data_IF_171147687400
#
_entry.id   IF_171147687400
#
_cell.length_a   1.000
_cell.length_b   1.000
_cell.length_c   1.000
_cell.angle_alpha   90.00
_cell.angle_beta   90.00
_cell.angle_gamma   90.00
#
_symmetry.space_group_name_H-M   'P 1'
#
loop_
_entity.id
_entity.type
_entity.pdbx_description
1 polymer ?
#
# COMPACT_ATOMS: atom_id res chain seq x y z
N UNK A 1 -21.41 2.40 10.74
CA UNK A 1 -22.13 2.21 12.44
C UNK A 1 -21.15 0.88 12.81
N UNK A 2 -19.87 1.28 14.11
CA UNK A 2 -19.60 0.49 14.87
C UNK A 2 -20.30 0.03 15.68
N UNK A 3 -20.46 -1.57 15.89
CA UNK A 3 -21.21 -2.22 17.65
C UNK A 3 -20.41 -1.34 18.49
N UNK A 4 -21.33 -1.01 19.12
CA UNK A 4 -20.78 -0.08 20.84
C UNK A 4 -20.07 -1.00 21.49
N UNK A 5 -19.36 -0.77 22.91
CA UNK A 5 -18.01 -1.42 23.64
C UNK A 5 -19.11 -2.59 24.21
N UNK A 6 -20.24 -3.06 24.02
CA UNK A 6 -20.35 -4.28 24.83
C UNK A 6 -21.03 -5.75 23.79
N UNK A 7 -20.19 -5.58 22.39
CA UNK A 7 -20.41 -6.76 21.45
C UNK A 7 -19.25 -7.10 21.80
N UNK A 8 -18.88 -8.11 22.68
CA UNK A 8 -17.67 -9.15 22.93
C UNK A 8 -18.19 -10.37 22.40
N UNK A 9 -17.65 -10.39 20.92
CA UNK A 9 -17.46 -11.56 19.92
C UNK A 9 -15.72 -11.74 20.44
N UNK A 10 -15.35 -11.96 21.58
CA UNK A 10 -14.02 -12.65 21.61
C UNK A 10 -14.16 -14.12 20.94
N UNK A 11 -13.40 -14.92 20.05
CA UNK A 11 -13.06 -16.16 20.30
C UNK A 11 -12.85 -16.17 21.42
N UNK A 12 -13.23 -17.79 22.12
CA UNK A 12 -12.45 -17.90 23.48
C UNK A 12 -11.05 -18.25 23.47
N UNK A 13 -10.19 -17.28 24.75
CA UNK A 13 -8.82 -17.75 24.18
C UNK A 13 -8.09 -16.14 23.46
N UNK A 14 -8.01 -15.05 24.13
CA UNK A 14 -7.41 -13.81 23.26
C UNK A 14 -7.35 -13.91 21.94
N UNK A 15 -8.22 -13.94 20.82
CA UNK A 15 -7.84 -14.41 19.68
C UNK A 15 -9.11 -13.66 18.87
N UNK A 16 -9.26 -12.91 17.95
CA UNK A 16 -9.63 -12.60 17.00
C UNK A 16 -9.57 -13.21 15.74
N UNK A 17 -10.92 -13.38 15.36
CA UNK A 17 -10.97 -14.42 14.31
C UNK A 17 -10.92 -13.82 12.88
N UNK A 18 -9.85 -13.80 12.08
CA UNK A 18 -10.05 -13.26 10.69
C UNK A 18 -11.00 -13.29 10.08
N UNK A 19 -11.74 -13.88 10.31
CA UNK A 19 -13.54 -14.02 9.21
C UNK A 19 -14.00 -12.64 8.83
N UNK A 20 -13.89 -12.02 10.16
CA UNK A 20 -14.52 -10.72 10.19
C UNK A 20 -13.81 -9.64 9.40
N UNK A 21 -12.28 -9.75 9.74
CA UNK A 21 -11.76 -9.12 8.62
C UNK A 21 -11.80 -9.50 7.14
N UNK A 22 -11.86 -10.66 6.70
CA UNK A 22 -12.23 -11.09 5.68
C UNK A 22 -13.87 -10.37 4.95
N UNK A 23 -14.85 -10.38 5.68
CA UNK A 23 -15.94 -9.80 5.96
C UNK A 23 -15.79 -8.26 5.64
N UNK A 24 -15.40 -7.54 6.11
CA UNK A 24 -14.70 -6.23 6.53
C UNK A 24 -14.43 -5.32 5.05
N UNK A 25 -13.39 -6.15 4.72
CA UNK A 25 -12.17 -6.06 2.54
C UNK A 25 -13.52 -6.56 2.02
N UNK A 26 -14.48 -7.54 2.07
CA UNK A 26 -15.31 -7.94 1.19
C UNK A 26 -16.91 -6.50 0.88
N UNK A 27 -16.65 -6.09 2.49
CA UNK A 27 -18.11 -4.86 2.64
C UNK A 27 -17.32 -3.79 1.44
N UNK A 28 -16.05 -3.67 1.93
CA UNK A 28 -15.72 -2.22 1.10
C UNK A 28 -15.86 -2.20 -0.69
N UNK A 29 -16.25 -3.13 -0.94
CA UNK A 29 -16.53 -3.08 -2.61
C UNK A 29 -17.82 -4.41 -2.80
N UNK A 30 -18.72 -3.94 -2.30
CA UNK A 30 -19.70 -5.00 -2.22
C UNK A 30 -20.44 -5.48 -3.96
N UNK A 31 -19.89 -4.51 -4.69
CA UNK A 31 -20.54 -4.78 -6.52
C UNK A 31 -19.34 -5.60 -6.97
N UNK A 32 -18.05 -5.70 -6.28
CA UNK A 32 -17.08 -6.75 -6.97
C UNK A 32 -17.31 -7.88 -6.23
N UNK A 33 -17.58 -8.42 -5.22
CA UNK A 33 -18.17 -9.04 -4.29
C UNK A 33 -18.84 -10.09 -4.62
N UNK A 34 -20.10 -9.40 -4.81
CA UNK A 34 -21.83 -10.18 -5.02
C UNK A 34 -21.44 -10.21 -6.49
N UNK A 35 -21.02 -9.40 -7.08
CA UNK A 35 -21.44 -9.16 -8.71
C UNK A 35 -20.35 -9.86 -9.78
N UNK A 36 -19.24 -8.66 -9.91
CA UNK A 36 -18.35 -8.48 -10.86
C UNK A 36 -17.48 -9.22 -10.43
N UNK A 37 -16.83 -10.00 -9.71
CA UNK A 37 -16.23 -11.26 -9.57
C UNK A 37 -16.89 -12.40 -10.25
N UNK A 38 -18.13 -13.06 -9.87
CA UNK A 38 -19.20 -13.48 -10.26
C UNK A 38 -19.08 -13.88 -11.54
N UNK A 39 -19.80 -12.64 -12.37
CA UNK A 39 -19.86 -12.39 -13.56
C UNK A 39 -19.01 -12.66 -14.35
N UNK A 40 -17.73 -11.96 -13.77
CA UNK A 40 -16.53 -12.26 -14.56
C UNK A 40 -16.34 -14.15 -15.04
N UNK A 41 -16.50 -14.20 -14.10
CA UNK A 41 -15.95 -16.23 -14.56
C UNK A 41 -17.13 -16.77 -14.95
N UNK A 42 -18.55 -16.34 -15.60
CA UNK A 42 -19.19 -16.92 -15.81
C UNK A 42 -19.11 -16.55 -17.64
N UNK A 43 -18.77 -15.38 -17.86
CA UNK A 43 -18.60 -15.07 -19.10
C UNK A 43 -17.19 -15.20 -19.62
N UNK A 44 -16.15 -16.01 -18.94
CA UNK A 44 -14.61 -16.12 -19.18
C UNK A 44 -14.78 -17.72 -18.49
N UNK A 45 -15.66 -18.39 -18.49
CA UNK A 45 -15.08 -19.90 -17.76
C UNK A 45 -13.82 -20.66 -18.19
N UNK A 46 -13.69 -20.79 -19.45
CA UNK A 46 -12.87 -21.70 -19.95
C UNK A 46 -11.41 -20.83 -20.03
N UNK A 47 -11.19 -19.80 -19.72
CA UNK A 47 -9.46 -19.31 -19.10
C UNK A 47 -9.56 -18.45 -17.58
N UNK A 48 -11.25 -18.08 -16.74
CA UNK A 48 -10.72 -17.49 -16.08
C UNK A 48 -11.15 -18.53 -14.70
N UNK A 49 -11.50 -19.85 -14.66
CA UNK A 49 -11.48 -20.55 -13.92
C UNK A 49 -10.45 -21.19 -12.52
N UNK A 50 -8.79 -21.37 -13.38
CA UNK A 50 -7.76 -21.30 -12.06
C UNK A 50 -7.64 -20.20 -11.91
N UNK A 51 -7.18 -19.25 -12.50
CA UNK A 51 -7.80 -17.58 -11.49
C UNK A 51 -8.43 -17.50 -10.36
N UNK A 52 -9.37 -17.73 -10.32
CA UNK A 52 -10.64 -17.80 -9.40
C UNK A 52 -10.69 -18.66 -8.70
N UNK A 53 -9.77 -19.71 -8.59
CA UNK A 53 -9.67 -20.80 -7.71
C UNK A 53 -8.42 -20.87 -6.96
N UNK A 54 -7.68 -20.18 -7.65
CA UNK A 54 -5.91 -19.84 -6.62
C UNK A 54 -6.45 -18.98 -5.77
N UNK A 55 -7.57 -17.37 -6.25
CA UNK A 55 -8.09 -16.33 -5.42
C UNK A 55 -8.97 -16.82 -4.11
N UNK A 56 -9.39 -17.76 -4.77
CA UNK A 56 -10.13 -18.33 -3.38
C UNK A 56 -9.77 -19.31 -2.31
N UNK A 57 -8.62 -19.76 -2.92
CA UNK A 57 -8.00 -21.24 -2.00
C UNK A 57 -7.28 -19.57 -1.22
N UNK A 58 -6.90 -18.80 -1.58
CA UNK A 58 -5.83 -17.46 -0.98
C UNK A 58 -6.75 -16.99 0.40
N UNK A 59 -7.70 -16.28 -0.41
CA UNK A 59 -8.44 -15.60 0.83
C UNK A 59 -9.74 -16.28 1.44
N UNK A 60 -9.80 -17.52 1.28
CA UNK A 60 -10.67 -18.26 2.28
C UNK A 60 -9.43 -19.16 3.47
N UNK A 61 -8.41 -18.81 3.70
CA UNK A 61 -7.49 -19.05 4.56
C UNK A 61 -7.05 -18.20 5.74
N UNK A 62 -8.69 -18.16 6.56
CA UNK A 62 -8.58 -17.29 7.46
C UNK A 62 -7.21 -17.77 8.53
N UNK A 63 -6.89 -16.76 9.20
CA UNK A 63 -6.14 -17.07 10.29
C UNK A 63 -6.73 -16.28 11.71
N UNK A 64 -6.60 -17.17 12.81
CA UNK A 64 -6.43 -16.05 13.92
C UNK A 64 -5.41 -15.08 14.65
N UNK A 65 -5.80 -14.08 14.76
CA UNK A 65 -4.96 -12.89 15.28
C UNK A 65 -4.97 -12.69 16.68
N UNK A 66 -3.80 -12.13 17.26
CA UNK A 66 -4.04 -11.86 18.86
C UNK A 66 -4.76 -10.56 18.85
N UNK A 67 -5.67 -10.93 19.65
CA UNK A 67 -6.65 -9.24 20.16
C UNK A 67 -5.87 -8.38 20.90
N UNK A 68 -4.75 -8.35 21.21
CA UNK A 68 -4.43 -7.28 21.79
C UNK A 68 -3.61 -6.38 21.17
N UNK A 69 -3.02 -7.10 20.29
CA UNK A 69 -2.39 -6.25 18.83
C UNK A 69 -3.38 -5.91 17.74
N UNK A 70 -4.28 -6.50 17.66
CA UNK A 70 -5.37 -5.71 16.75
C UNK A 70 -5.77 -4.05 17.52
N UNK A 71 -6.19 -4.89 19.38
CA UNK A 71 -6.66 -3.27 19.25
C UNK A 71 -5.70 -2.41 19.37
N UNK A 72 -4.28 -2.61 19.72
CA UNK A 72 -3.61 -2.02 19.73
C UNK A 72 -3.09 -1.25 18.21
N UNK A 73 -3.41 -2.22 17.15
CA UNK A 73 -3.01 -1.78 15.73
C UNK A 73 -4.10 -0.27 15.63
N UNK A 74 -5.41 -0.77 15.92
CA UNK A 74 -6.68 0.14 15.56
C UNK A 74 -6.87 1.89 16.56
N UNK A 75 -6.30 1.17 17.89
CA UNK A 75 -6.21 2.34 18.87
C UNK A 75 -4.98 3.29 18.05
N UNK A 76 -3.86 2.93 18.06
CA UNK A 76 -2.94 3.56 17.56
C UNK A 76 -2.76 4.41 16.06
N UNK A 77 -3.09 3.60 15.43
CA UNK A 77 -2.54 3.42 13.81
C UNK A 77 -3.67 3.89 13.07
N UNK A 78 -4.95 3.50 13.01
CA UNK A 78 -6.16 4.09 12.79
C UNK A 78 -7.21 5.10 13.14
N UNK A 79 -7.11 5.32 14.49
CA UNK A 79 -8.00 6.23 15.28
C UNK A 79 -7.05 7.37 15.54
N UNK A 80 -5.81 6.69 16.34
CA UNK A 80 -4.76 8.10 16.57
C UNK A 80 -3.82 8.69 15.72
N UNK A 81 -4.06 7.88 14.34
CA UNK A 81 -2.73 8.43 13.20
C UNK A 81 -1.39 8.34 14.21
N UNK A 82 -1.23 8.27 14.90
CA UNK A 82 0.23 8.31 15.44
C UNK A 82 1.02 7.66 15.63
N UNK A 83 1.37 6.80 14.12
CA UNK A 83 2.72 6.63 12.92
C UNK A 83 3.32 7.76 12.21
N UNK A 84 1.91 8.50 11.85
CA UNK A 84 2.17 9.58 10.95
C UNK A 84 2.33 11.12 11.49
N UNK A 85 1.98 10.83 12.79
CA UNK A 85 2.23 12.11 13.81
C UNK A 85 3.61 12.09 14.74
N UNK A 86 4.36 11.01 14.61
CA UNK A 86 5.53 10.57 15.27
C UNK A 86 5.38 10.09 16.89
N UNK A 87 4.43 9.99 17.43
CA UNK A 87 3.48 9.87 18.59
C UNK A 87 3.74 8.36 19.11
N UNK A 88 4.13 7.33 17.99
CA UNK A 88 4.10 6.17 18.83
C UNK A 88 5.01 5.86 19.70
N UNK A 89 4.85 5.40 20.71
CA UNK A 89 5.91 4.27 21.84
C UNK A 89 5.91 3.38 21.55
N UNK A 90 6.92 2.34 21.65
CA UNK A 90 7.13 1.06 21.89
C UNK A 90 7.07 0.65 23.54
N UNK A 91 7.45 -0.58 23.80
CA UNK A 91 6.93 -1.06 24.99
C UNK A 91 8.19 -0.70 25.99
N UNK A 92 9.35 -0.74 25.37
CA UNK A 92 10.54 0.09 26.31
C UNK A 92 10.37 1.95 25.80
N UNK A 93 9.44 2.41 25.29
CA UNK A 93 10.10 3.61 25.36
C UNK A 93 10.74 4.59 24.43
N UNK A 94 10.72 3.51 23.48
CA UNK A 94 11.71 4.40 22.26
C UNK A 94 10.69 4.94 21.18
N UNK A 95 10.70 6.45 20.14
CA UNK A 95 9.27 6.59 19.94
C UNK A 95 9.69 6.46 18.81
N UNK A 96 8.84 5.77 17.64
CA UNK A 96 8.57 5.53 16.26
C UNK A 96 8.99 6.87 15.49
N UNK A 97 9.73 6.93 15.06
CA UNK A 97 9.36 8.43 14.18
C UNK A 97 10.22 7.39 12.76
N UNK A 98 9.31 8.08 11.48
CA UNK A 98 9.84 7.95 10.38
C UNK A 98 11.22 8.79 9.95
N UNK A 99 11.35 9.71 10.25
CA UNK A 99 12.83 10.75 10.17
C UNK A 99 13.74 10.01 10.46
N UNK A 100 13.31 9.06 11.15
CA UNK A 100 14.73 8.48 11.77
C UNK A 100 15.26 7.27 10.54
N UNK A 101 14.63 6.79 9.70
CA UNK A 101 15.20 6.19 8.60
C UNK A 101 15.64 6.91 7.90
N UNK A 102 16.85 6.17 7.75
CA UNK A 102 18.45 6.81 7.07
C UNK A 102 18.55 5.97 5.17
N UNK A 103 17.75 4.94 5.34
CA UNK A 103 17.43 4.50 3.89
C UNK A 103 16.10 5.03 3.06
N UNK A 104 16.82 4.97 1.64
CA UNK A 104 15.22 5.62 0.74
C UNK A 104 14.08 4.92 0.97
N UNK A 105 12.91 5.84 1.62
CA UNK A 105 11.61 4.76 1.63
C UNK A 105 11.19 5.17 0.02
N UNK A 106 10.61 3.48 -0.31
CA UNK A 106 10.17 3.81 -1.56
C UNK A 106 8.43 3.24 -1.54
N UNK A 107 7.78 4.23 -2.08
CA UNK A 107 6.37 3.68 -1.80
C UNK A 107 5.82 4.23 -3.24
N UNK A 108 4.94 2.45 -3.40
CA UNK A 108 3.89 1.95 -4.34
C UNK A 108 2.37 2.38 -4.15
N UNK A 109 1.72 2.94 -4.58
CA UNK A 109 0.24 2.90 -4.55
C UNK A 109 -0.45 3.15 -5.87
N UNK A 110 -1.76 2.66 -6.09
CA UNK A 110 -2.56 2.78 -7.28
C UNK A 110 -3.91 3.66 -7.09
N UNK A 111 -4.22 4.72 -7.78
CA UNK A 111 -5.61 5.00 -8.15
C UNK A 111 -6.62 4.14 -8.48
N UNK A 112 -6.21 2.96 -8.63
CA UNK A 112 -7.12 1.77 -8.96
C UNK A 112 -7.57 1.18 -7.31
N UNK A 113 -6.92 1.24 -6.14
CA UNK A 113 -6.54 0.81 -5.00
C UNK A 113 -7.53 1.59 -4.01
N UNK A 114 -8.73 0.53 -4.06
CA UNK A 114 -9.85 1.34 -2.78
C UNK A 114 -9.58 1.16 -1.85
N UNK A 115 -8.43 0.24 -0.94
CA UNK A 115 -8.12 -0.17 0.07
C UNK A 115 -7.42 0.99 1.00
N UNK A 116 -6.32 1.28 -0.04
CA UNK A 116 -4.96 2.26 0.50
C UNK A 116 -4.91 2.72 -0.95
N UNK A 117 -5.70 4.00 -1.14
CA UNK A 117 -5.55 4.95 -2.57
C UNK A 117 -4.29 5.62 -2.40
N UNK A 118 -3.49 6.62 -3.32
CA UNK A 118 -2.82 7.36 -3.28
C UNK A 118 -2.78 8.45 -2.46
N UNK A 119 -3.68 9.37 -1.91
CA UNK A 119 -3.86 10.13 -0.86
C UNK A 119 -3.51 9.56 0.61
N UNK A 120 -4.01 8.56 0.98
CA UNK A 120 -3.67 7.39 2.15
C UNK A 120 -2.52 6.99 2.11
N UNK A 121 -2.00 6.88 1.45
CA UNK A 121 -0.50 6.13 1.17
C UNK A 121 0.71 6.69 1.19
N UNK A 122 0.19 8.47 0.92
CA UNK A 122 1.39 9.10 0.38
C UNK A 122 1.20 10.14 1.89
N UNK A 123 -0.11 10.35 2.73
CA UNK A 123 -0.33 11.43 3.42
C UNK A 123 0.84 11.26 4.49
N UNK A 124 1.27 10.45 5.04
CA UNK A 124 2.11 10.84 5.91
C UNK A 124 2.89 12.17 5.63
N UNK A 125 3.85 11.71 4.71
CA UNK A 125 4.65 12.51 4.17
C UNK A 125 4.22 14.27 4.27
N UNK A 126 3.07 14.32 4.01
CA UNK A 126 2.70 15.97 4.30
C UNK A 126 1.91 15.98 5.86
N UNK A 127 1.80 14.99 6.51
CA UNK A 127 2.02 15.12 8.10
C UNK A 127 3.17 15.55 9.07
N UNK A 128 4.06 14.37 8.33
CA UNK A 128 5.73 14.75 8.86
C UNK A 128 6.68 15.53 8.39
N UNK A 129 6.40 16.30 7.37
CA UNK A 129 7.33 17.16 6.38
C UNK A 129 6.12 18.82 6.06
N UNK A 130 6.89 19.98 6.45
CA UNK A 130 6.58 21.15 6.46
C UNK A 130 6.36 21.08 4.84
N UNK A 131 7.94 21.05 4.15
CA UNK A 131 8.17 21.52 2.74
C UNK A 131 9.31 20.46 2.41
N UNK A 132 9.91 20.84 1.36
CA UNK A 132 11.07 19.99 0.88
C UNK A 132 12.50 20.35 1.64
N UNK A 133 12.73 21.76 2.09
CA UNK A 133 13.57 21.99 3.15
C UNK A 133 13.80 21.34 4.28
N UNK A 134 12.25 20.45 4.83
CA UNK A 134 12.01 19.82 6.06
C UNK A 134 12.60 18.40 5.97
N UNK A 135 12.43 18.36 4.44
CA UNK A 135 12.90 16.73 3.85
C UNK A 135 13.95 16.69 4.04
N UNK A 136 14.96 17.20 3.42
CA UNK A 136 16.23 17.71 3.28
C UNK A 136 16.81 17.84 4.83
N UNK A 137 16.78 18.16 5.32
CA UNK A 137 17.51 18.53 6.67
C UNK A 137 17.02 17.33 7.49
N UNK A 138 16.12 16.67 7.32
CA UNK A 138 16.27 15.09 7.78
C UNK A 138 16.83 13.86 7.28
N UNK A 139 18.28 14.60 5.94
CA UNK A 139 18.51 13.43 4.96
C UNK A 139 17.54 12.62 4.36
N UNK A 140 16.22 13.17 4.09
CA UNK A 140 15.10 11.81 3.66
C UNK A 140 15.09 11.61 2.39
N UNK A 141 15.48 10.42 1.71
CA UNK A 141 15.18 10.50 0.30
C UNK A 141 13.73 9.16 0.24
N UNK A 142 13.13 10.35 -0.20
CA UNK A 142 11.63 9.22 -0.81
C UNK A 142 11.33 9.15 -1.73
N UNK A 143 10.94 8.12 -2.72
CA UNK A 143 10.72 7.62 -3.95
C UNK A 143 9.31 6.93 -3.90
N UNK A 144 7.99 7.78 -4.82
CA UNK A 144 6.62 7.32 -4.86
C UNK A 144 6.68 6.98 -6.77
N UNK A 145 5.67 5.69 -6.59
CA UNK A 145 4.86 5.82 -7.96
C UNK A 145 3.48 5.43 -8.06
N UNK A 146 3.04 6.22 -8.90
CA UNK A 146 1.60 5.88 -9.09
C UNK A 146 1.21 5.23 -9.83
N UNK A 147 0.59 4.09 -10.20
CA UNK A 147 -0.04 3.82 -11.11
C UNK A 147 -1.82 3.82 -10.96
N UNK A 148 -2.43 4.22 -12.65
CA UNK A 148 -3.65 4.64 -12.95
C UNK A 148 -4.51 3.47 -12.27
N UNK A 149 -4.52 2.20 -12.42
CA UNK A 149 -5.69 1.38 -12.62
C UNK A 149 -5.95 0.13 -11.96
N UNK A 150 -4.44 -0.16 -11.20
CA UNK A 150 -4.38 -1.15 -10.14
C UNK A 150 -4.94 -1.40 -9.09
N UNK A 151 -5.60 -2.43 -8.38
CA UNK A 151 -6.71 -2.71 -7.55
C UNK A 151 -5.62 -2.82 -6.51
N UNK A 152 -6.15 -2.66 -5.36
CA UNK A 152 -5.38 -3.16 -4.23
C UNK A 152 -4.42 -4.68 -4.27
N UNK A 153 -4.99 -5.85 -4.97
CA UNK A 153 -4.75 -7.29 -4.79
C UNK A 153 -3.66 -6.62 -5.97
N UNK A 154 -4.00 -6.25 -6.59
CA UNK A 154 -3.18 -6.31 -7.77
C UNK A 154 -1.77 -5.70 -7.58
N UNK A 155 -0.89 -4.81 -6.95
CA UNK A 155 0.03 -4.51 -6.12
C UNK A 155 0.87 -5.80 -5.72
N UNK A 156 0.38 -5.99 -4.59
CA UNK A 156 0.98 -7.46 -4.07
C UNK A 156 0.73 -8.81 -5.11
N UNK A 157 -0.24 -8.53 -5.22
CA UNK A 157 -0.51 -10.18 -5.82
C UNK A 157 -0.66 -10.75 -7.67
N UNK A 158 -1.02 -9.81 -8.15
CA UNK A 158 -0.52 -9.61 -9.41
C UNK A 158 0.77 -10.01 -10.15
N UNK A 159 0.77 -11.36 -10.58
CA UNK A 159 1.64 -11.55 -10.96
C UNK A 159 2.03 -11.01 -12.50
N UNK A 160 1.48 -10.55 -13.06
CA UNK A 160 1.80 -10.03 -14.51
C UNK A 160 1.88 -8.46 -14.14
N UNK A 161 1.13 -7.78 -13.19
CA UNK A 161 1.82 -5.97 -13.24
C UNK A 161 2.59 -5.32 -12.00
N UNK A 162 2.30 -6.45 -11.20
CA UNK A 162 3.27 -6.52 -9.89
C UNK A 162 4.76 -6.51 -10.20
N UNK A 163 4.80 -8.23 -11.09
CA UNK A 163 6.00 -8.36 -11.17
C UNK A 163 6.92 -6.88 -12.53
N UNK A 164 6.40 -6.28 -12.70
CA UNK A 164 6.71 -5.44 -13.71
C UNK A 164 7.61 -4.46 -13.03
N UNK A 165 6.75 -3.70 -12.28
CA UNK A 165 6.79 -2.60 -11.25
C UNK A 165 7.97 -3.06 -10.55
N UNK A 166 7.97 -3.97 -9.75
CA UNK A 166 8.56 -4.84 -8.67
C UNK A 166 10.13 -4.97 -9.26
N UNK A 167 9.91 -5.19 -10.38
CA UNK A 167 11.14 -5.83 -11.20
C UNK A 167 12.23 -4.75 -11.15
N UNK A 168 11.70 -3.86 -12.21
CA UNK A 168 12.09 -2.44 -12.64
C UNK A 168 12.95 -1.74 -11.36
N UNK A 169 12.15 -1.66 -10.50
CA UNK A 169 12.72 -1.09 -9.15
C UNK A 169 13.86 -1.67 -7.89
N UNK A 170 13.58 -3.26 -8.67
CA UNK A 170 14.35 -4.08 -7.82
C UNK A 170 15.97 -3.77 -8.55
N UNK A 171 15.83 -3.77 -10.34
CA UNK A 171 16.91 -3.48 -10.88
C UNK A 171 17.54 -1.99 -10.77
N UNK A 172 16.72 -1.28 -10.28
CA UNK A 172 17.26 0.06 -9.68
C UNK A 172 17.62 0.81 -8.03
N UNK A 173 17.49 -0.34 -7.78
CA UNK A 173 17.86 -0.17 -6.09
C UNK A 173 18.81 0.72 -5.97
N UNK A 174 20.37 0.26 -6.72
CA UNK A 174 21.55 0.62 -6.61
C UNK A 174 21.08 2.10 -6.90
N UNK A 175 20.77 2.67 -8.10
CA UNK A 175 20.15 3.99 -8.20
C UNK A 175 19.48 4.64 -7.24
N UNK A 176 18.56 4.17 -6.41
CA UNK A 176 17.97 4.52 -5.84
C UNK A 176 18.89 5.22 -4.35
N UNK A 177 19.28 4.10 -3.96
CA UNK A 177 19.93 3.72 -2.72
C UNK A 177 21.08 5.33 -3.14
N UNK A 178 21.93 5.56 -4.13
CA UNK A 178 23.12 6.41 -4.38
C UNK A 178 22.07 8.33 -4.60
N UNK A 179 20.91 8.13 -4.77
CA UNK A 179 19.97 9.59 -4.71
C UNK A 179 20.13 10.51 -3.52
N UNK A 180 20.51 11.56 -3.99
CA UNK A 180 20.65 12.58 -2.47
C UNK A 180 18.93 12.83 -1.98
N UNK A 181 18.93 13.63 -0.77
CA UNK A 181 17.78 13.88 -0.02
C UNK A 181 16.83 14.53 -0.97
N UNK A 182 16.00 14.21 -0.83
CA UNK A 182 14.22 14.80 -1.29
C UNK A 182 13.87 13.78 -1.93
N UNK A 183 12.41 14.28 -2.29
CA UNK A 183 10.94 13.70 -3.10
C UNK A 183 11.09 13.53 -4.37
N UNK A 184 10.88 12.20 -4.73
CA UNK A 184 11.18 11.76 -6.35
C UNK A 184 9.80 10.75 -6.73
N UNK A 185 9.28 11.38 -7.82
CA UNK A 185 8.19 10.68 -8.65
C UNK A 185 9.01 9.11 -9.46
N UNK A 186 8.78 8.22 -9.32
CA UNK A 186 9.00 7.13 -10.57
C UNK A 186 7.47 6.85 -11.21
N UNK A 187 8.13 6.98 -12.71
CA UNK A 187 7.40 6.01 -13.77
C UNK A 187 6.92 4.93 -14.75
N UNK A 188 6.98 3.94 -14.73
CA UNK A 188 6.86 2.92 -15.54
C UNK A 188 6.35 2.76 -16.77
N UNK A 189 7.17 3.37 -18.09
CA UNK A 189 6.34 3.39 -19.47
C UNK A 189 7.05 2.38 -20.34
N UNK A 190 6.21 2.15 -21.37
CA UNK A 190 6.68 1.20 -22.37
C UNK A 190 7.52 1.96 -23.07
N UNK A 191 8.77 0.94 -23.28
CA UNK A 191 9.96 1.92 -24.27
C UNK A 191 9.58 2.14 -25.78
N UNK A 192 9.59 2.97 -26.18
CA UNK A 192 9.22 3.56 -27.61
C UNK A 192 10.36 2.49 -28.44
N UNK A 193 9.68 2.00 -29.31
CA UNK A 193 10.61 0.97 -30.38
C UNK A 193 11.19 2.07 -31.68
N UNK A 194 12.42 1.44 -31.94
CA UNK A 194 13.25 0.18 -31.65
C UNK A 194 14.47 0.15 -30.83
N UNK A 195 14.19 0.17 -29.52
CA UNK A 195 15.18 0.22 -28.37
C UNK A 195 16.08 -1.09 -28.60
N UNK A 196 17.23 -1.20 -28.91
CA UNK A 196 18.42 -2.04 -29.67
C UNK A 196 18.56 -3.34 -27.77
N UNK A 197 17.85 -3.04 -26.72
CA UNK A 197 17.96 -3.31 -25.43
C UNK A 197 16.57 -4.33 -25.13
N UNK A 198 16.67 -5.68 -24.80
CA UNK A 198 16.05 -6.56 -24.17
C UNK A 198 15.00 -6.30 -23.37
N UNK A 199 14.65 -4.88 -22.65
CA UNK A 199 13.81 -4.78 -21.93
C UNK A 199 13.27 -3.98 -22.53
N UNK A 200 11.60 -4.23 -22.03
CA UNK A 200 10.27 -3.80 -22.61
C UNK A 200 9.74 -2.29 -21.88
N UNK A 201 10.68 -2.02 -20.64
CA UNK A 201 10.11 -0.54 -20.17
C UNK A 201 10.99 -0.10 -19.56
N UNK A 202 10.99 1.33 -19.62
CA UNK A 202 11.52 2.41 -19.15
C UNK A 202 11.07 2.71 -17.74
N UNK A 203 11.80 2.74 -16.89
CA UNK A 203 11.49 3.33 -15.33
C UNK A 203 12.33 5.17 -15.55
N UNK A 204 11.27 5.64 -15.12
CA UNK A 204 11.98 7.12 -15.12
C UNK A 204 11.86 7.76 -13.45
N UNK A 205 13.04 8.31 -13.37
CA UNK A 205 12.56 8.93 -12.31
C UNK A 205 13.20 10.53 -12.50
N UNK A 206 12.25 11.35 -11.34
CA UNK A 206 11.99 12.84 -11.71
C UNK A 206 11.93 13.36 -10.48
N UNK A 207 12.83 14.54 -10.07
CA UNK A 207 12.25 15.29 -8.90
C UNK A 207 10.89 15.43 -8.34
N UNK A 208 10.51 15.20 -7.60
CA UNK A 208 9.30 15.97 -7.02
C UNK A 208 9.00 16.59 -5.76
N UNK A 209 8.02 16.92 -4.94
CA UNK A 209 8.01 18.27 -4.01
C UNK A 209 7.02 17.48 -2.79
N UNK A 210 7.00 17.98 -1.74
CA UNK A 210 6.38 18.12 -0.86
C UNK A 210 4.69 18.76 -1.30
N UNK A 211 4.91 19.59 -2.19
CA UNK A 211 3.23 20.48 -2.43
C UNK A 211 3.04 19.65 -3.58
N UNK A 212 3.85 18.46 -4.15
CA UNK A 212 3.14 17.96 -5.72
C UNK A 212 2.47 16.64 -4.90
N UNK A 213 2.86 16.13 -3.81
CA UNK A 213 2.50 15.26 -2.85
C UNK A 213 1.10 15.72 -2.19
N UNK A 214 1.30 16.94 -1.64
CA UNK A 214 0.22 17.56 -1.01
C UNK A 214 -1.29 17.68 -2.21
N UNK A 215 -1.25 18.15 -3.33
CA UNK A 215 -2.16 18.03 -4.12
C UNK A 215 -2.30 16.55 -4.94
N UNK A 216 -1.92 15.59 -4.36
CA UNK A 216 -2.41 13.86 -4.41
C UNK A 216 -3.46 14.14 -3.78
N UNK A 217 -2.81 14.02 -1.96
CA UNK A 217 -3.56 13.87 -0.62
C UNK A 217 -4.85 15.02 -0.58
N UNK A 218 -5.02 15.46 -1.54
CA UNK A 218 -5.88 16.39 -1.08
C UNK A 218 -7.38 15.74 -1.09
N UNK A 219 -8.49 16.25 -0.06
CA UNK A 219 -9.62 15.56 0.21
C UNK A 219 -10.35 15.84 -1.20
#
# INVERSE_FOLDING_TARGET
CWPGPDSRSSAPAGRFDGAWLVQNFENLDPANTLWSKQYNLYAHIDSEAPRYLGFEKYWGGHVFLNDVEMQYIVDNLFIGNKLATAELLTSDGLRIDLRNIRSPIVVFCSYGDNITPPPQALGWITDLYRDDADVFSHDQTIVYATHDSIGHLGIFVSSSVGRKEHREFASNIELIDLMPPGIYRATVDERPAPAEVDEPYLMSIRRSSVEEVRAIVQP
#
